data_IF_417805670211
#
_entry.id   IF_417805670211
#
_cell.length_a   1.000
_cell.length_b   1.000
_cell.length_c   1.000
_cell.angle_alpha   90.00
_cell.angle_beta   90.00
_cell.angle_gamma   90.00
#
_symmetry.space_group_name_H-M   'P 1'
#
loop_
_entity.id
_entity.type
_entity.pdbx_description
1 polymer ?
#
# COMPACT_ATOMS: atom_id res chain seq x y z
N UNK A 1 55.84 -53.98 49.61
CA UNK A 1 55.66 -53.05 50.89
C UNK A 1 54.78 -52.00 50.73
N UNK A 2 53.29 -52.28 51.45
CA UNK A 2 52.23 -51.78 50.86
C UNK A 2 52.29 -50.68 51.99
N UNK A 3 51.92 -49.30 51.23
CA UNK A 3 51.74 -48.12 52.58
C UNK A 3 50.90 -47.58 51.71
N UNK A 4 49.29 -47.54 52.11
CA UNK A 4 48.03 -46.91 52.11
C UNK A 4 48.19 -45.60 53.37
N UNK A 5 48.34 -44.34 52.20
CA UNK A 5 48.25 -43.07 52.94
C UNK A 5 46.47 -42.68 52.90
N UNK A 6 45.95 -42.73 53.92
CA UNK A 6 44.31 -42.61 54.01
C UNK A 6 43.79 -41.22 53.80
N UNK A 7 43.07 -41.10 52.35
CA UNK A 7 42.20 -39.90 52.16
C UNK A 7 41.09 -39.64 53.46
N UNK A 8 41.63 -38.72 54.49
CA UNK A 8 40.20 -37.87 55.37
C UNK A 8 39.20 -37.63 54.26
N UNK A 9 38.19 -38.28 54.43
CA UNK A 9 37.12 -37.81 54.29
C UNK A 9 36.84 -36.67 55.18
N UNK A 10 36.41 -35.35 54.56
CA UNK A 10 35.58 -34.15 55.23
C UNK A 10 34.43 -34.59 55.44
N UNK A 11 33.88 -34.98 56.69
CA UNK A 11 32.17 -35.04 56.91
C UNK A 11 32.22 -33.76 57.69
N UNK A 12 31.76 -32.59 56.67
CA UNK A 12 31.44 -31.39 57.39
C UNK A 12 29.58 -31.88 58.32
N UNK A 13 30.02 -31.49 59.33
CA UNK A 13 28.88 -32.07 60.29
C UNK A 13 27.98 -31.10 60.05
N UNK A 14 26.51 -31.21 59.75
CA UNK A 14 25.54 -30.36 59.42
C UNK A 14 25.95 -29.18 60.93
N UNK A 15 26.29 -28.05 60.17
CA UNK A 15 26.07 -26.74 60.74
C UNK A 15 24.09 -26.77 61.20
N UNK A 16 23.31 -26.82 62.12
CA UNK A 16 22.13 -27.49 63.08
C UNK A 16 21.57 -25.60 63.22
N UNK A 17 22.24 -25.02 63.06
CA UNK A 17 22.09 -23.75 62.96
C UNK A 17 20.88 -23.27 61.68
N UNK A 18 19.43 -24.34 62.05
CA UNK A 18 18.71 -23.30 61.86
C UNK A 18 18.25 -21.94 61.86
N UNK A 19 18.81 -20.85 60.70
CA UNK A 19 18.50 -19.38 61.07
C UNK A 19 16.97 -19.05 61.17
N UNK A 20 16.65 -19.41 62.80
CA UNK A 20 15.17 -19.18 62.93
C UNK A 20 14.90 -17.86 62.59
N UNK A 21 14.41 -17.45 60.86
CA UNK A 21 14.15 -16.03 60.41
C UNK A 21 13.10 -15.30 61.88
N UNK A 22 13.09 -14.18 61.97
CA UNK A 22 12.21 -13.82 62.91
C UNK A 22 10.87 -13.43 62.20
N UNK A 23 9.84 -14.28 62.54
CA UNK A 23 8.47 -14.61 61.97
C UNK A 23 7.91 -12.86 61.87
N UNK A 24 8.36 -11.87 62.43
CA UNK A 24 8.01 -10.73 62.05
C UNK A 24 8.97 -9.98 60.83
N UNK A 25 10.68 -10.82 60.57
CA UNK A 25 11.35 -10.65 59.28
C UNK A 25 10.68 -10.14 58.00
N UNK A 26 9.66 -11.03 57.36
CA UNK A 26 9.22 -11.02 56.29
C UNK A 26 8.25 -9.39 56.27
N UNK A 27 7.49 -9.80 57.14
CA UNK A 27 6.79 -7.99 57.67
C UNK A 27 7.30 -6.96 57.28
N UNK A 28 8.77 -7.23 58.39
CA UNK A 28 9.57 -5.62 58.28
C UNK A 28 10.21 -5.59 57.16
N UNK A 29 11.10 -6.10 56.47
CA UNK A 29 11.64 -6.25 55.11
C UNK A 29 10.53 -5.99 54.07
N UNK A 30 9.78 -6.72 53.99
CA UNK A 30 8.46 -6.12 53.18
C UNK A 30 8.35 -4.51 53.36
N UNK A 31 7.96 -4.13 54.43
CA UNK A 31 7.84 -2.78 54.63
C UNK A 31 8.71 -1.78 53.99
N UNK A 32 9.55 -2.04 54.38
CA UNK A 32 11.09 -0.98 53.64
C UNK A 32 10.79 -1.06 52.04
N UNK A 33 10.57 -2.51 51.51
CA UNK A 33 10.85 -2.60 50.03
C UNK A 33 9.39 -2.01 49.59
N UNK A 34 7.93 -2.01 50.20
CA UNK A 34 6.91 -1.32 49.88
C UNK A 34 7.05 -0.06 50.25
N UNK A 35 7.19 0.67 51.42
CA UNK A 35 8.51 1.95 51.25
C UNK A 35 9.06 2.89 49.87
N UNK A 36 9.99 1.90 49.44
CA UNK A 36 10.80 2.39 48.21
C UNK A 36 10.54 2.18 47.30
N UNK A 37 9.05 1.32 47.11
CA UNK A 37 8.31 1.34 45.79
C UNK A 37 7.24 2.41 45.99
N UNK A 38 6.67 2.97 47.05
CA UNK A 38 5.85 4.75 47.06
C UNK A 38 7.05 5.40 46.50
N UNK A 39 8.27 5.76 46.67
CA UNK A 39 9.25 6.81 46.74
C UNK A 39 9.81 6.24 45.53
N UNK A 40 9.78 5.54 44.82
CA UNK A 40 10.11 5.18 43.48
C UNK A 40 8.67 6.32 42.64
N UNK A 41 7.59 5.70 42.69
CA UNK A 41 6.30 6.37 41.88
C UNK A 41 5.93 7.62 42.48
N UNK A 42 6.42 8.51 43.55
CA UNK A 42 6.45 9.57 44.19
C UNK A 42 7.57 10.54 43.65
N UNK A 43 8.68 10.39 42.65
CA UNK A 43 9.72 10.57 41.90
C UNK A 43 10.85 10.91 42.96
N UNK A 44 10.98 10.47 43.98
CA UNK A 44 11.79 10.25 45.23
C UNK A 44 13.30 9.34 44.78
N UNK A 45 13.33 8.17 44.13
CA UNK A 45 14.05 7.30 43.97
C UNK A 45 15.20 7.30 43.87
N UNK A 46 15.83 8.83 43.78
CA UNK A 46 17.41 8.96 44.10
C UNK A 46 17.89 8.95 45.45
N UNK A 47 17.44 8.94 46.06
CA UNK A 47 17.45 9.16 47.56
C UNK A 47 17.72 7.42 48.36
N UNK A 48 17.45 6.56 47.19
CA UNK A 48 17.48 4.88 47.83
C UNK A 48 18.44 4.27 47.69
N UNK A 49 18.62 3.85 48.32
CA UNK A 49 20.33 2.60 48.93
C UNK A 49 20.11 1.56 47.61
N UNK A 50 20.14 1.12 46.24
CA UNK A 50 19.71 0.24 45.45
C UNK A 50 20.64 -1.29 46.18
N UNK A 51 21.64 -1.16 46.39
CA UNK A 51 22.45 -2.39 47.21
C UNK A 51 21.42 -2.94 48.20
N UNK A 52 21.10 -1.77 49.13
CA UNK A 52 20.71 -2.45 50.30
C UNK A 52 19.00 -2.78 49.95
N UNK A 53 17.94 -2.46 49.03
CA UNK A 53 16.92 -2.99 49.01
C UNK A 53 17.17 -4.30 47.87
N UNK A 54 17.94 -4.05 46.48
CA UNK A 54 18.15 -5.53 46.38
C UNK A 54 18.78 -6.61 47.08
N UNK A 55 19.62 -6.91 48.06
CA UNK A 55 19.97 -7.32 49.54
C UNK A 55 18.59 -7.81 50.04
N UNK A 56 17.45 -7.02 50.42
CA UNK A 56 16.76 -7.25 51.41
C UNK A 56 15.42 -8.05 50.23
N UNK A 57 15.56 -7.58 48.97
CA UNK A 57 14.79 -8.33 48.23
C UNK A 57 15.37 -9.62 48.04
N UNK A 58 16.55 -9.89 47.84
CA UNK A 58 17.47 -11.34 48.03
C UNK A 58 16.75 -12.05 49.25
N UNK A 59 17.27 -11.24 50.14
CA UNK A 59 17.48 -12.15 51.27
C UNK A 59 15.65 -13.05 51.42
N UNK A 60 14.29 -11.98 51.29
CA UNK A 60 13.12 -12.32 51.42
C UNK A 60 13.24 -13.86 50.05
N UNK A 61 13.58 -13.59 48.83
CA UNK A 61 13.10 -15.00 48.09
C UNK A 61 14.22 -16.02 48.85
N UNK A 62 15.20 -15.91 49.43
CA UNK A 62 16.21 -17.01 49.92
C UNK A 62 15.76 -17.72 51.44
N UNK A 63 15.05 -16.95 51.89
CA UNK A 63 13.81 -16.98 52.99
C UNK A 63 12.40 -18.19 52.43
N UNK A 64 12.09 -18.04 51.37
CA UNK A 64 11.05 -18.80 50.62
C UNK A 64 10.14 -17.92 51.43
N UNK A 65 10.42 -16.29 51.18
CA UNK A 65 8.90 -15.31 51.07
C UNK A 65 8.68 -14.65 49.74
N UNK A 66 8.74 -15.61 49.18
CA UNK A 66 8.98 -15.13 47.79
C UNK A 66 7.49 -14.79 47.17
N UNK A 67 6.43 -15.68 47.28
CA UNK A 67 5.29 -14.99 46.98
C UNK A 67 4.44 -13.98 48.01
N UNK A 68 4.83 -13.70 49.02
CA UNK A 68 4.66 -12.70 49.86
C UNK A 68 5.24 -11.68 49.02
N UNK A 69 6.71 -11.56 48.72
CA UNK A 69 7.04 -10.36 47.91
C UNK A 69 6.60 -10.19 46.47
N UNK A 70 6.00 -11.20 45.72
CA UNK A 70 5.39 -10.88 44.31
C UNK A 70 3.94 -10.35 44.38
N UNK A 71 3.19 -11.07 46.01
CA UNK A 71 1.37 -10.79 46.47
C UNK A 71 1.53 -9.19 46.66
N UNK A 72 2.71 -8.71 47.37
CA UNK A 72 2.83 -7.22 48.19
C UNK A 72 3.44 -6.51 46.53
N UNK A 73 4.03 -6.69 45.86
CA UNK A 73 4.39 -5.71 44.82
C UNK A 73 2.99 -5.99 43.85
N UNK A 74 2.49 -6.75 43.81
CA UNK A 74 1.17 -6.36 42.79
C UNK A 74 -0.02 -5.82 43.44
N UNK A 75 -0.06 -5.86 44.32
CA UNK A 75 -1.00 -4.73 45.48
C UNK A 75 -0.33 -3.42 45.67
N UNK A 76 1.01 -3.26 45.90
CA UNK A 76 1.25 -1.93 46.41
C UNK A 76 1.27 -1.28 44.50
N UNK A 77 1.91 -1.74 43.34
CA UNK A 77 1.79 -1.05 42.04
C UNK A 77 0.29 -1.16 41.70
N UNK A 78 -0.70 -2.10 42.06
CA UNK A 78 -1.82 -1.62 41.95
C UNK A 78 -2.77 -0.46 42.54
N UNK A 79 -1.95 -0.62 43.27
CA UNK A 79 -2.70 0.92 44.35
C UNK A 79 -2.32 1.86 44.01
N UNK A 80 -0.62 2.28 43.54
CA UNK A 80 -0.31 3.56 42.77
C UNK A 80 -1.02 3.70 41.19
N UNK A 81 -1.21 2.71 40.55
CA UNK A 81 -2.18 2.30 39.27
C UNK A 81 -3.23 3.21 39.70
N UNK A 82 -4.10 2.50 40.77
CA UNK A 82 -5.87 3.67 40.87
C UNK A 82 -5.38 4.57 40.98
N UNK A 83 -4.45 5.36 41.82
CA UNK A 83 -4.33 7.04 42.14
C UNK A 83 -3.89 7.57 40.52
N UNK A 84 -2.91 6.74 39.66
CA UNK A 84 -2.81 7.40 38.57
C UNK A 84 -4.12 7.25 37.65
N UNK A 85 -4.89 6.67 37.53
CA UNK A 85 -5.96 6.40 36.70
C UNK A 85 -6.74 7.85 37.00
N UNK A 86 -7.19 8.15 38.34
CA UNK A 86 -8.05 9.36 39.05
C UNK A 86 -7.40 9.98 38.65
N UNK A 87 -5.93 10.53 38.39
CA UNK A 87 -5.74 11.89 37.65
C UNK A 87 -5.90 12.07 36.54
N UNK A 88 -5.82 10.45 35.49
CA UNK A 88 -5.65 10.56 34.23
C UNK A 88 -7.07 11.18 33.73
N UNK A 89 -8.30 10.14 34.28
CA UNK A 89 -9.76 10.62 34.33
C UNK A 89 -9.90 12.22 34.51
N UNK A 90 -9.24 12.97 35.44
CA UNK A 90 -9.48 14.31 35.53
C UNK A 90 -9.19 15.30 34.38
N UNK A 91 -8.17 14.61 33.50
CA UNK A 91 -7.74 15.47 32.87
C UNK A 91 -8.57 15.92 32.09
N UNK A 92 -9.08 17.20 31.25
CA UNK A 92 -9.98 17.62 30.45
C UNK A 92 -9.46 18.04 28.97
N UNK A 93 -9.83 17.41 28.06
CA UNK A 93 -9.74 17.81 26.44
C UNK A 93 -8.13 17.27 26.09
N UNK A 94 -7.80 18.10 25.39
CA UNK A 94 -6.36 17.71 24.67
C UNK A 94 -5.36 17.45 25.67
N UNK A 95 -5.61 17.51 26.77
CA UNK A 95 -4.46 17.29 28.39
C UNK A 95 -4.34 15.86 28.90
N UNK A 96 -5.50 15.36 28.58
CA UNK A 96 -5.87 13.71 28.20
C UNK A 96 -5.02 12.90 28.24
N UNK A 97 -4.80 13.23 26.95
CA UNK A 97 -3.44 12.35 26.07
C UNK A 97 -1.57 12.58 26.32
N UNK A 98 -1.54 14.18 26.67
CA UNK A 98 -0.55 14.24 27.06
C UNK A 98 -0.03 13.69 29.01
N UNK A 99 -1.17 13.77 29.53
CA UNK A 99 -1.19 13.20 30.78
C UNK A 99 -1.12 11.84 30.98
N UNK A 100 -2.04 11.51 29.80
CA UNK A 100 -1.32 9.67 30.00
C UNK A 100 -0.20 9.56 29.31
N UNK A 101 0.18 9.96 28.36
CA UNK A 101 1.42 9.82 27.61
C UNK A 101 2.53 9.94 28.92
N UNK A 102 2.29 11.43 30.10
CA UNK A 102 3.73 11.37 30.58
C UNK A 102 3.68 10.43 32.01
N UNK A 103 2.53 9.97 32.32
CA UNK A 103 2.15 8.82 33.07
C UNK A 103 2.94 7.57 32.87
N UNK A 104 2.39 7.53 31.32
CA UNK A 104 3.35 6.03 30.91
C UNK A 104 4.63 5.80 30.79
N UNK A 105 5.10 7.25 30.44
CA UNK A 105 6.67 7.49 30.79
C UNK A 105 7.28 7.25 32.11
N UNK A 106 6.72 7.89 33.37
CA UNK A 106 6.85 7.87 34.65
C UNK A 106 6.90 6.23 35.01
N UNK A 107 5.77 5.77 34.75
CA UNK A 107 5.43 4.51 34.83
C UNK A 107 6.53 3.34 34.82
N UNK A 108 7.03 3.64 33.24
CA UNK A 108 8.10 2.57 33.07
C UNK A 108 8.87 2.97 33.32
N UNK A 109 9.66 3.93 33.96
CA UNK A 109 10.80 4.35 34.65
C UNK A 109 10.32 3.89 35.75
N UNK A 110 9.54 3.61 36.66
CA UNK A 110 9.67 3.16 37.95
C UNK A 110 9.58 1.85 38.04
N UNK A 111 8.86 1.06 36.86
CA UNK A 111 8.45 -0.21 36.66
C UNK A 111 10.22 -0.98 36.09
N UNK A 112 11.21 -0.03 35.80
CA UNK A 112 12.93 -0.63 35.60
C UNK A 112 13.28 -0.19 36.82
N UNK A 113 12.97 0.61 37.77
CA UNK A 113 13.64 0.56 38.82
C UNK A 113 13.44 -0.73 40.12
N UNK A 114 12.30 -0.76 40.02
CA UNK A 114 11.54 -1.45 40.54
C UNK A 114 11.99 -3.34 40.07
N UNK A 115 12.31 -3.52 38.67
CA UNK A 115 12.71 -4.81 37.92
C UNK A 115 14.04 -4.63 38.54
N UNK A 116 15.03 -3.61 38.67
CA UNK A 116 16.06 -3.47 39.12
C UNK A 116 16.62 -4.09 40.62
N UNK A 117 15.84 -3.68 41.26
CA UNK A 117 15.62 -3.75 42.76
C UNK A 117 15.32 -5.19 42.70
N UNK A 118 13.81 -5.98 41.98
CA UNK A 118 13.87 -7.19 42.21
C UNK A 118 14.48 -8.32 41.51
N UNK A 119 15.59 -7.85 41.11
CA UNK A 119 16.47 -8.58 39.73
C UNK A 119 16.40 -10.27 39.89
N UNK A 120 16.69 -10.54 41.35
CA UNK A 120 16.99 -12.03 41.92
C UNK A 120 15.54 -12.87 42.14
N UNK A 121 14.25 -12.29 41.84
CA UNK A 121 13.17 -12.61 41.68
C UNK A 121 12.87 -12.59 40.12
N UNK A 122 13.16 -12.31 39.57
CA UNK A 122 12.71 -12.40 38.19
C UNK A 122 13.84 -13.33 38.09
N UNK A 123 14.68 -13.86 38.19
CA UNK A 123 15.73 -14.81 37.94
C UNK A 123 15.88 -15.98 38.59
N UNK A 124 15.06 -16.31 39.73
CA UNK A 124 14.93 -17.41 40.38
C UNK A 124 13.19 -17.60 40.61
N UNK A 125 12.75 -16.72 41.58
CA UNK A 125 11.38 -17.21 42.04
C UNK A 125 10.49 -17.64 40.93
N UNK A 126 10.28 -16.34 39.49
CA UNK A 126 9.63 -16.30 38.57
C UNK A 126 9.54 -17.57 38.21
N UNK A 127 10.39 -17.89 37.21
CA UNK A 127 10.73 -19.30 36.40
C UNK A 127 10.00 -20.22 37.36
N UNK A 128 10.29 -20.37 38.66
CA UNK A 128 9.89 -21.77 39.45
C UNK A 128 8.33 -21.74 39.80
N UNK A 129 7.86 -20.52 39.88
CA UNK A 129 6.61 -20.24 40.27
C UNK A 129 5.86 -20.22 38.54
N UNK A 130 6.01 -19.99 37.89
CA UNK A 130 5.32 -19.68 36.71
C UNK A 130 4.97 -18.72 36.41
N UNK A 131 4.90 -17.61 37.26
CA UNK A 131 4.42 -16.52 37.13
C UNK A 131 5.01 -15.22 36.33
N UNK A 132 4.13 -13.90 36.50
CA UNK A 132 5.30 -12.99 35.49
C UNK A 132 6.23 -12.53 35.45
N UNK A 133 7.37 -11.85 34.76
CA UNK A 133 8.20 -11.14 34.92
C UNK A 133 7.92 -9.76 35.30
N UNK A 134 8.92 -9.05 36.24
CA UNK A 134 8.25 -7.94 37.00
C UNK A 134 7.91 -6.91 35.80
N UNK A 135 8.44 -6.77 34.76
CA UNK A 135 8.26 -5.66 33.99
C UNK A 135 7.15 -6.35 32.78
N UNK A 136 6.79 -7.31 32.50
CA UNK A 136 5.53 -7.79 32.12
C UNK A 136 4.63 -7.39 32.62
N UNK A 137 5.01 -7.82 34.53
CA UNK A 137 3.37 -7.73 35.40
C UNK A 137 3.19 -5.90 35.14
N UNK A 138 4.60 -5.06 35.10
CA UNK A 138 4.18 -3.45 35.02
C UNK A 138 3.12 -3.15 33.61
N UNK A 139 3.58 -3.96 32.92
CA UNK A 139 2.70 -3.63 31.56
C UNK A 139 1.43 -3.83 31.64
N UNK A 140 1.08 -5.18 32.27
CA UNK A 140 0.00 -6.19 32.72
C UNK A 140 -0.80 -5.24 33.34
N UNK A 141 -0.70 -4.96 34.87
CA UNK A 141 -0.98 -3.49 35.31
C UNK A 141 -1.64 -2.61 35.12
N UNK A 142 -0.78 -1.85 34.09
CA UNK A 142 -0.83 -0.74 33.36
C UNK A 142 -2.47 -0.82 32.14
N UNK A 143 -2.21 -2.15 31.68
CA UNK A 143 -3.41 -2.23 30.84
C UNK A 143 -5.12 -2.62 31.25
N UNK A 144 -4.79 -3.03 32.57
CA UNK A 144 -5.83 -3.73 32.93
C UNK A 144 -6.55 -2.74 34.16
N UNK A 145 -5.78 -1.50 34.70
CA UNK A 145 -6.12 -1.04 35.59
C UNK A 145 -5.99 0.30 34.83
N UNK A 146 -5.87 0.73 33.88
CA UNK A 146 -5.34 2.45 33.22
C UNK A 146 -6.76 2.25 32.33
N UNK A 147 -5.90 1.79 31.04
CA UNK A 147 -6.57 1.38 29.71
C UNK A 147 -7.63 0.15 29.27
N UNK A 148 -8.15 -0.50 30.44
CA UNK A 148 -9.44 -1.24 30.25
C UNK A 148 -10.35 -0.21 31.70
N UNK A 149 -9.63 0.50 32.06
CA UNK A 149 -10.68 1.23 32.86
C UNK A 149 -11.71 2.08 31.86
N UNK A 150 -13.29 1.36 32.52
CA UNK A 150 -14.69 1.79 31.39
C UNK A 150 -14.79 3.77 31.07
N UNK A 151 -14.20 4.40 32.35
CA UNK A 151 -13.91 5.96 31.55
C UNK A 151 -12.88 6.18 30.57
N UNK A 152 -11.45 5.47 30.47
CA UNK A 152 -10.42 5.59 30.10
C UNK A 152 -10.38 4.87 28.30
N UNK A 153 -11.13 3.93 28.39
CA UNK A 153 -10.75 2.89 27.59
C UNK A 153 -11.56 3.21 25.68
N UNK A 154 -12.89 4.10 26.10
CA UNK A 154 -13.89 4.44 25.20
C UNK A 154 -13.37 6.25 24.99
N UNK A 155 -12.93 6.48 25.69
CA UNK A 155 -12.50 8.28 25.87
C UNK A 155 -11.12 8.06 24.72
N UNK A 156 -10.16 7.26 24.90
CA UNK A 156 -9.20 7.01 24.63
C UNK A 156 -8.84 6.54 23.03
N UNK A 157 -9.82 5.62 22.91
CA UNK A 157 -10.24 5.15 21.23
C UNK A 157 -10.84 5.98 20.86
N UNK A 158 -11.93 7.06 21.47
CA UNK A 158 -12.67 8.02 20.61
C UNK A 158 -11.66 9.17 20.39
N UNK A 159 -10.92 10.01 21.25
CA UNK A 159 -9.69 10.89 20.89
C UNK A 159 -8.87 10.38 19.93
N UNK A 160 -8.60 9.21 19.70
CA UNK A 160 -7.35 8.51 18.65
C UNK A 160 -7.73 9.09 17.66
N UNK A 161 -9.20 8.61 17.28
CA UNK A 161 -9.90 8.14 16.01
C UNK A 161 -10.18 9.84 15.99
N UNK A 162 -10.89 10.44 16.31
CA UNK A 162 -11.12 12.32 16.19
C UNK A 162 -9.65 12.66 15.86
N UNK A 163 -8.69 12.86 16.39
CA UNK A 163 -7.72 13.08 15.93
C UNK A 163 -6.88 12.72 14.55
N UNK A 164 -7.07 11.49 14.19
CA UNK A 164 -6.84 11.52 13.00
C UNK A 164 -7.92 11.63 11.84
N UNK A 165 -9.00 12.11 12.32
CA UNK A 165 -10.39 12.36 11.33
C UNK A 165 -9.92 13.79 10.79
N UNK A 166 -9.74 14.58 12.20
CA UNK A 166 -8.92 16.00 11.88
C UNK A 166 -8.12 16.15 10.75
N UNK A 167 -7.10 15.25 11.27
CA UNK A 167 -5.88 15.20 10.15
C UNK A 167 -6.45 14.98 8.46
N UNK A 168 -7.36 14.12 8.42
CA UNK A 168 -7.87 13.79 7.64
C UNK A 168 -8.16 14.95 6.97
N UNK A 169 -9.01 16.23 7.29
CA UNK A 169 -10.08 17.14 6.87
C UNK A 169 -8.75 18.24 7.38
N UNK A 170 -7.33 18.07 7.26
CA UNK A 170 -6.59 19.28 6.60
C UNK A 170 -5.89 19.97 8.29
N UNK A 171 -6.53 19.39 9.16
CA UNK A 171 -6.21 19.98 10.64
C UNK A 171 -4.67 19.95 10.93
N UNK A 172 -3.83 20.75 11.74
CA UNK A 172 -2.63 20.18 12.21
C UNK A 172 -2.27 19.51 13.61
N UNK A 173 -1.90 18.51 13.68
CA UNK A 173 -2.07 17.52 15.01
C UNK A 173 -0.83 17.24 15.73
N UNK A 174 -0.58 17.39 16.92
CA UNK A 174 0.69 16.51 17.48
C UNK A 174 0.72 15.39 17.03
N UNK A 175 1.86 14.62 15.97
CA UNK A 175 1.95 13.54 15.56
C UNK A 175 3.05 12.68 16.89
N UNK A 176 3.54 13.65 17.01
CA UNK A 176 4.33 12.89 17.95
C UNK A 176 4.06 12.38 19.56
N UNK A 177 2.78 13.12 19.61
CA UNK A 177 1.72 12.80 20.59
C UNK A 177 0.97 10.73 20.41
N UNK A 178 0.80 11.47 19.27
CA UNK A 178 -0.06 10.29 19.01
C UNK A 178 0.78 8.66 18.28
N UNK A 179 1.73 9.06 17.74
CA UNK A 179 2.67 7.98 17.80
C UNK A 179 3.36 7.20 19.32
N UNK A 180 3.62 8.04 19.95
CA UNK A 180 3.86 7.71 21.84
C UNK A 180 2.51 7.02 22.51
N UNK A 181 1.74 6.92 22.43
CA UNK A 181 0.53 6.64 22.50
C UNK A 181 0.18 5.15 22.16
N UNK A 182 0.42 5.48 20.52
CA UNK A 182 0.25 3.65 19.54
C UNK A 182 1.59 3.35 19.90
N UNK A 183 2.20 3.76 19.87
CA UNK A 183 3.29 2.68 20.62
C UNK A 183 3.08 2.16 21.78
N UNK A 184 2.91 3.00 22.53
CA UNK A 184 2.01 2.24 24.36
C UNK A 184 1.41 1.16 23.82
N UNK A 185 -0.10 1.80 22.89
CA UNK A 185 -0.62 0.36 22.80
C UNK A 185 -0.49 -1.04 22.12
N UNK A 186 1.03 -0.78 21.56
CA UNK A 186 1.99 -1.74 20.63
C UNK A 186 2.60 -2.36 22.27
N UNK A 187 2.72 -1.62 22.73
CA UNK A 187 4.09 -2.02 24.10
C UNK A 187 3.13 -3.15 24.94
N UNK A 188 1.65 -2.30 25.06
CA UNK A 188 0.56 -3.54 25.85
C UNK A 188 0.24 -4.84 25.00
N UNK A 189 0.77 -5.20 24.02
CA UNK A 189 0.54 -6.12 23.45
C UNK A 189 -0.81 -6.64 21.97
N UNK A 190 -1.11 -7.63 21.58
CA UNK A 190 -1.76 -7.76 20.71
C UNK A 190 -3.78 -7.37 20.90
N UNK A 191 -4.01 -7.81 21.83
CA UNK A 191 -5.19 -7.05 22.57
C UNK A 191 -5.65 -6.27 22.65
N UNK A 192 -4.71 -5.23 22.89
CA UNK A 192 -4.91 -4.04 22.84
C UNK A 192 -5.08 -3.26 21.78
N UNK A 193 -3.65 -3.44 20.95
CA UNK A 193 -3.42 -2.43 19.98
C UNK A 193 -4.26 -3.50 18.90
N UNK A 194 -4.51 -4.20 18.47
CA UNK A 194 -5.11 -4.93 17.32
C UNK A 194 -6.60 -5.06 17.18
N UNK A 195 -7.56 -5.70 18.86
CA UNK A 195 -8.69 -5.98 19.28
C UNK A 195 -9.17 -4.02 19.51
N UNK A 196 -8.16 -3.25 20.20
CA UNK A 196 -9.33 -2.73 21.12
C UNK A 196 -9.05 -1.29 19.96
N UNK A 197 -8.09 -1.00 18.99
CA UNK A 197 -8.30 0.05 18.34
C UNK A 197 -7.92 0.01 16.88
N UNK A 198 -6.92 -1.00 16.22
CA UNK A 198 -6.60 -1.38 14.71
C UNK A 198 -8.12 -1.95 14.25
N UNK A 199 -9.02 -2.33 14.65
CA UNK A 199 -10.24 -2.32 14.45
C UNK A 199 -10.92 -1.74 14.11
N UNK A 200 -11.75 -1.19 15.26
CA UNK A 200 -12.21 -0.08 14.96
C UNK A 200 -11.74 1.27 14.39
N UNK A 201 -10.33 1.53 14.25
CA UNK A 201 -9.35 2.51 13.12
C UNK A 201 -9.60 2.28 11.41
N UNK A 202 -10.00 0.57 11.60
CA UNK A 202 -10.16 0.34 9.87
C UNK A 202 -11.58 0.39 9.82
N UNK A 203 -12.59 0.18 10.67
CA UNK A 203 -13.76 0.16 10.31
C UNK A 203 -14.42 1.85 10.28
N UNK A 204 -13.59 2.58 11.05
CA UNK A 204 -14.31 4.03 11.00
C UNK A 204 -13.83 4.28 9.74
N UNK A 205 -12.50 4.13 9.57
CA UNK A 205 -11.51 4.74 8.29
C UNK A 205 -12.52 3.99 6.85
N UNK A 206 -13.03 2.88 6.66
CA UNK A 206 -13.97 2.39 6.06
C UNK A 206 -14.93 3.27 5.76
N UNK A 207 -15.78 3.46 6.66
CA UNK A 207 -16.86 4.41 6.68
C UNK A 207 -16.55 6.09 6.26
N UNK A 208 -15.62 6.70 6.39
CA UNK A 208 -15.12 7.77 6.33
C UNK A 208 -14.87 7.68 4.53
N UNK A 209 -13.72 6.51 3.92
CA UNK A 209 -13.89 7.04 2.54
C UNK A 209 -15.18 6.29 2.03
N UNK A 210 -15.98 5.44 2.39
CA UNK A 210 -17.37 5.21 1.48
C UNK A 210 -18.26 6.80 1.70
N UNK A 211 -18.38 7.31 2.54
CA UNK A 211 -18.82 9.00 2.23
C UNK A 211 -18.01 9.74 1.68
N UNK A 212 -16.97 9.34 1.62
CA UNK A 212 -15.77 10.78 0.89
C UNK A 212 -16.32 10.64 -0.49
N UNK A 213 -16.07 9.02 -0.99
CA UNK A 213 -16.35 8.42 -2.33
C UNK A 213 -17.67 8.92 -3.44
N UNK A 214 -18.72 8.63 -2.76
CA UNK A 214 -19.81 9.16 -2.88
C UNK A 214 -20.04 10.40 -3.15
N UNK A 215 -19.57 11.68 -2.28
CA UNK A 215 -19.52 13.00 -2.59
C UNK A 215 -18.41 13.24 -3.58
N UNK A 216 -17.51 13.06 -3.47
CA UNK A 216 -16.29 12.98 -4.90
C UNK A 216 -17.19 12.61 -6.26
N UNK A 217 -17.39 11.19 -6.41
CA UNK A 217 -18.74 11.00 -7.15
C UNK A 217 -19.79 11.93 -7.79
N UNK A 218 -20.56 12.23 -7.19
CA UNK A 218 -21.72 13.37 -6.79
C UNK A 218 -21.25 15.03 -7.60
N UNK A 219 -19.64 15.35 -7.41
CA UNK A 219 -19.74 16.70 -6.91
C UNK A 219 -18.08 16.62 -8.23
N UNK A 220 -17.61 15.82 -8.62
CA UNK A 220 -16.59 15.88 -9.09
C UNK A 220 -16.72 15.52 -10.84
N UNK A 221 -15.47 15.48 -11.42
CA UNK A 221 -15.31 14.67 -12.66
C UNK A 221 -14.32 13.38 -12.28
N UNK A 222 -14.48 12.40 -13.08
CA UNK A 222 -13.67 11.14 -13.28
C UNK A 222 -12.36 11.85 -12.83
N UNK A 223 -11.63 12.84 -13.47
CA UNK A 223 -9.94 12.95 -13.40
C UNK A 223 -9.79 13.46 -11.93
N UNK A 224 -10.51 14.46 -11.57
CA UNK A 224 -10.55 14.78 -10.56
C UNK A 224 -10.82 14.17 -9.20
N UNK A 225 -11.62 12.90 -9.08
CA UNK A 225 -11.90 11.85 -8.29
C UNK A 225 -10.62 11.02 -8.39
N UNK A 226 -9.99 10.83 -9.24
CA UNK A 226 -9.08 9.85 -9.56
C UNK A 226 -7.79 10.51 -8.92
N UNK A 227 -7.35 12.26 -9.23
CA UNK A 227 -6.61 12.94 -8.48
C UNK A 227 -6.54 12.73 -6.94
N UNK A 228 -7.76 13.11 -6.34
CA UNK A 228 -8.42 12.89 -5.24
C UNK A 228 -7.66 11.72 -4.28
N UNK A 229 -8.21 10.85 -5.08
CA UNK A 229 -8.31 9.23 -4.85
C UNK A 229 -6.55 8.93 -4.71
N UNK A 230 -5.67 9.05 -5.29
CA UNK A 230 -4.29 8.82 -5.16
C UNK A 230 -3.84 9.61 -4.28
N UNK A 231 -4.17 11.00 -4.35
CA UNK A 231 -3.60 11.79 -2.94
C UNK A 231 -4.31 11.37 -1.22
N UNK A 232 -5.03 10.45 -1.36
CA UNK A 232 -5.52 9.50 -0.31
C UNK A 232 -5.09 8.75 0.34
N UNK A 233 -4.52 7.98 -0.75
CA UNK A 233 -3.60 6.72 -0.80
C UNK A 233 -2.78 7.64 -0.23
N UNK A 234 -1.68 8.48 -0.48
CA UNK A 234 -0.25 8.45 -0.43
C UNK A 234 -0.78 9.37 1.05
N UNK A 235 -1.61 10.35 1.61
CA UNK A 235 -1.52 10.84 3.12
C UNK A 235 -1.90 9.54 3.85
N UNK A 236 -2.28 8.34 3.41
CA UNK A 236 -2.68 7.22 4.33
C UNK A 236 -1.20 6.50 4.60
N UNK A 237 -0.69 6.45 3.18
CA UNK A 237 1.06 6.02 3.32
C UNK A 237 1.76 7.03 4.13
N UNK A 238 1.98 7.51 4.28
CA UNK A 238 2.57 9.13 5.37
C UNK A 238 2.34 8.76 6.53
N UNK A 239 0.91 9.29 6.89
CA UNK A 239 0.11 8.52 8.05
C UNK A 239 1.07 7.73 9.24
N UNK A 240 0.97 6.17 8.30
CA UNK A 240 1.31 4.97 8.53
C UNK A 240 2.81 5.24 9.23
N UNK A 241 3.89 5.87 8.33
CA UNK A 241 5.00 6.51 8.20
C UNK A 241 5.49 6.84 10.02
N UNK A 242 4.49 7.65 10.21
CA UNK A 242 4.74 8.91 10.76
C UNK A 242 4.30 8.11 12.21
N UNK A 243 3.22 7.55 12.61
CA UNK A 243 2.71 7.19 14.15
C UNK A 243 1.58 5.32 13.90
N UNK A 244 1.63 5.13 12.77
CA UNK A 244 0.89 3.56 12.72
C UNK A 244 2.52 2.68 12.87
N UNK A 245 1.62 1.29 13.21
CA UNK A 245 2.80 -0.03 12.73
C UNK A 245 2.72 -0.10 11.03
N UNK A 246 4.14 -0.17 10.80
CA UNK A 246 4.47 -0.22 9.27
C UNK A 246 3.85 -1.73 8.67
N UNK A 247 3.70 -2.45 9.67
CA UNK A 247 2.89 -3.64 9.07
C UNK A 247 1.73 -3.39 8.75
N UNK A 248 1.06 -2.04 8.96
CA UNK A 248 -0.30 -2.51 9.04
C UNK A 248 -1.10 -1.54 7.71
N UNK A 249 0.23 -1.08 6.89
CA UNK A 249 0.25 0.03 5.98
C UNK A 249 -0.79 -0.46 4.31
N UNK A 250 -0.37 -2.13 4.76
CA UNK A 250 -1.38 -2.69 3.50
C UNK A 250 -3.03 -2.76 3.89
N UNK A 251 -3.01 -3.41 5.40
CA UNK A 251 -4.65 -3.26 5.79
C UNK A 251 -5.10 -2.08 5.55
N UNK A 252 -4.70 -0.84 5.55
CA UNK A 252 -5.03 0.80 5.49
C UNK A 252 -5.35 1.13 4.21
N UNK A 253 -4.33 0.51 3.56
CA UNK A 253 -4.13 0.94 1.66
C UNK A 253 -4.90 -0.31 1.12
N UNK A 254 -5.42 -1.39 1.77
CA UNK A 254 -6.61 -1.98 1.19
C UNK A 254 -8.03 -1.65 1.46
N UNK A 255 -8.00 -1.03 2.49
CA UNK A 255 -9.98 -0.17 2.59
C UNK A 255 -9.82 0.52 1.68
N UNK A 256 -8.51 1.99 1.58
CA UNK A 256 -8.94 3.03 0.87
C UNK A 256 -9.12 2.20 -0.56
N UNK A 257 -8.65 1.48 -1.39
CA UNK A 257 -8.67 0.95 -2.72
C UNK A 257 -9.94 0.46 -2.79
N UNK A 258 -10.34 -0.63 -1.77
CA UNK A 258 -11.82 -1.20 -1.60
C UNK A 258 -12.86 0.01 -1.99
N UNK A 259 -13.16 0.95 -0.96
CA UNK A 259 -14.02 1.94 -0.99
C UNK A 259 -13.83 2.94 -1.81
N UNK A 260 -12.78 3.32 -2.12
CA UNK A 260 -12.51 4.38 -3.19
C UNK A 260 -12.37 4.33 -5.11
N UNK A 261 -12.04 2.74 -4.65
CA UNK A 261 -11.63 2.20 -6.18
C UNK A 261 -12.42 1.29 -6.56
N UNK A 262 -12.15 0.14 -5.66
CA UNK A 262 -13.14 -1.23 -6.11
C UNK A 262 -14.50 -0.88 -6.37
N UNK A 263 -15.50 -0.65 -5.41
CA UNK A 263 -16.84 -0.38 -5.25
C UNK A 263 -17.54 0.66 -5.97
N UNK A 264 -16.44 1.56 -6.58
CA UNK A 264 -16.81 2.23 -7.45
C UNK A 264 -16.36 2.10 -9.38
N UNK A 265 -15.46 1.30 -9.50
CA UNK A 265 -15.08 1.38 -10.71
C UNK A 265 -15.33 1.15 -11.98
N UNK A 266 -16.68 0.67 -12.01
CA UNK A 266 -17.42 0.91 -13.32
C UNK A 266 -18.30 1.83 -13.56
N UNK A 267 -18.73 2.74 -12.43
CA UNK A 267 -19.38 3.73 -12.12
C UNK A 267 -18.33 4.64 -12.76
N UNK A 268 -17.16 4.92 -12.47
CA UNK A 268 -16.03 5.98 -12.64
C UNK A 268 -15.76 5.60 -14.29
N UNK A 269 -15.24 4.41 -14.99
CA UNK A 269 -14.93 4.17 -16.03
C UNK A 269 -16.30 5.06 -16.97
N UNK A 270 -17.29 4.47 -16.57
CA UNK A 270 -18.92 4.91 -17.17
C UNK A 270 -19.23 6.37 -16.70
N UNK A 271 -18.37 7.04 -16.30
CA UNK A 271 -18.61 8.44 -15.79
C UNK A 271 -19.40 9.16 -17.16
N UNK A 272 -20.69 9.64 -16.50
CA UNK A 272 -21.12 10.52 -17.76
C UNK A 272 -20.33 12.31 -17.82
N UNK A 273 -19.55 11.96 -19.12
CA UNK A 273 -19.18 13.42 -19.96
C UNK A 273 -17.38 12.67 -19.33
N UNK A 274 -17.15 12.52 -18.33
CA UNK A 274 -15.63 12.48 -17.73
C UNK A 274 -15.35 11.07 -17.60
N UNK A 275 -15.91 9.86 -17.95
CA UNK A 275 -15.67 8.98 -18.11
C UNK A 275 -14.29 8.22 -18.78
N UNK A 276 -14.07 7.49 -19.28
CA UNK A 276 -12.89 6.81 -19.71
C UNK A 276 -13.27 7.15 -21.36
N UNK A 277 -13.81 6.96 -22.14
CA UNK A 277 -14.08 6.72 -23.48
C UNK A 277 -13.68 8.58 -23.45
N UNK A 278 -14.41 9.76 -22.70
CA UNK A 278 -14.14 10.97 -22.63
C UNK A 278 -12.41 11.31 -22.66
N UNK A 279 -12.14 11.04 -21.53
CA UNK A 279 -10.40 11.05 -21.29
C UNK A 279 -9.38 10.69 -22.82
N UNK A 280 -9.97 9.50 -23.61
CA UNK A 280 -9.97 8.75 -24.78
C UNK A 280 -9.58 9.67 -25.86
N UNK A 281 -11.14 10.33 -25.99
CA UNK A 281 -11.27 11.57 -27.17
C UNK A 281 -10.64 12.94 -26.96
N UNK A 282 -10.44 12.76 -25.60
CA UNK A 282 -9.55 14.76 -25.23
C UNK A 282 -8.49 14.71 -25.17
N UNK A 283 -7.67 13.09 -25.21
CA UNK A 283 -6.67 12.69 -25.46
C UNK A 283 -5.97 13.46 -23.96
N UNK A 284 -6.53 12.72 -22.25
CA UNK A 284 -6.36 13.35 -21.13
C UNK A 284 -5.17 12.05 -20.79
N UNK A 285 -3.86 12.21 -21.06
CA UNK A 285 -3.08 11.32 -20.82
C UNK A 285 -2.80 10.72 -19.99
N UNK A 286 -2.77 12.42 -18.57
CA UNK A 286 -2.07 11.79 -17.46
C UNK A 286 -3.21 11.37 -16.48
N UNK A 287 -4.73 11.83 -16.74
CA UNK A 287 -5.87 10.98 -16.52
C UNK A 287 -6.11 9.42 -16.77
N UNK A 288 -5.49 9.24 -17.92
CA UNK A 288 -5.39 7.72 -18.42
C UNK A 288 -4.61 7.10 -17.79
N UNK A 289 -3.41 7.60 -17.24
CA UNK A 289 -2.12 7.13 -16.73
C UNK A 289 -2.71 7.12 -15.40
N UNK A 290 -3.32 7.94 -14.73
CA UNK A 290 -3.54 7.60 -13.09
C UNK A 290 -4.85 6.89 -13.07
N UNK A 291 -5.45 6.85 -13.92
CA UNK A 291 -6.89 5.58 -14.35
C UNK A 291 -5.69 4.40 -13.78
N UNK A 292 -5.15 3.94 -14.73
CA UNK A 292 -3.87 2.87 -14.66
C UNK A 292 -3.64 2.03 -13.48
N UNK A 293 -3.33 3.68 -13.04
CA UNK A 293 -2.11 2.82 -11.78
C UNK A 293 -3.33 2.91 -10.78
N UNK A 294 -4.11 3.37 -10.46
CA UNK A 294 -5.12 3.25 -9.56
C UNK A 294 -5.75 1.98 -9.79
N UNK A 295 -6.59 1.77 -10.98
CA UNK A 295 -7.04 0.10 -11.24
C UNK A 295 -6.03 -0.79 -11.15
N UNK A 296 -4.85 -0.97 -11.22
CA UNK A 296 -3.91 -1.81 -11.53
C UNK A 296 -3.75 -2.69 -9.73
N UNK A 297 -4.55 -2.06 -8.76
CA UNK A 297 -4.27 -2.12 -7.19
C UNK A 297 -5.49 -2.76 -7.22
N UNK A 298 -6.88 -2.84 -7.98
CA UNK A 298 -7.59 -3.84 -7.26
C UNK A 298 -8.34 -5.46 -8.29
N UNK A 299 -8.68 -5.91 -8.23
CA UNK A 299 -8.95 -7.16 -8.85
C UNK A 299 -9.73 -6.93 -9.92
N UNK A 300 -9.59 -7.31 -11.35
CA UNK A 300 -10.48 -6.99 -12.47
C UNK A 300 -10.37 -5.50 -13.13
N UNK A 301 -9.50 -4.42 -12.05
CA UNK A 301 -9.21 -2.88 -12.89
C UNK A 301 -8.68 -2.98 -14.29
N UNK A 302 -7.59 -3.89 -14.16
CA UNK A 302 -6.96 -3.78 -15.72
C UNK A 302 -7.60 -4.35 -16.63
N UNK A 303 -8.61 -5.23 -16.52
CA UNK A 303 -9.58 -5.90 -17.59
C UNK A 303 -10.52 -5.12 -17.63
N UNK A 304 -11.15 -4.24 -16.75
CA UNK A 304 -12.31 -3.47 -17.13
C UNK A 304 -11.94 -2.22 -17.77
N UNK A 305 -11.08 -1.21 -17.91
CA UNK A 305 -10.40 -0.61 -18.86
C UNK A 305 -9.60 -1.00 -19.90
N UNK A 306 -9.26 -2.35 -20.11
CA UNK A 306 -8.80 -2.93 -21.67
C UNK A 306 -10.28 -2.90 -22.23
N UNK A 307 -11.30 -3.52 -21.31
CA UNK A 307 -12.55 -4.39 -22.39
C UNK A 307 -13.21 -2.58 -22.11
N UNK A 308 -13.09 -1.60 -22.08
CA UNK A 308 -13.71 -0.43 -22.32
C UNK A 308 -13.01 0.17 -23.49
N UNK A 309 -11.54 -0.18 -23.58
CA UNK A 309 -10.46 0.93 -24.53
C UNK A 309 -10.83 -0.35 -25.74
N UNK A 310 -11.52 -1.28 -25.90
CA UNK A 310 -11.51 -2.32 -27.06
C UNK A 310 -12.92 -2.38 -27.59
N UNK A 311 -14.01 -2.12 -26.47
CA UNK A 311 -15.49 -1.39 -27.31
C UNK A 311 -15.26 0.32 -27.78
N UNK A 312 -14.51 0.76 -27.36
CA UNK A 312 -14.65 2.01 -28.09
C UNK A 312 -13.74 1.77 -29.16
N UNK A 313 -12.64 1.64 -29.27
CA UNK A 313 -11.71 1.24 -30.52
C UNK A 313 -12.36 0.63 -31.51
N UNK A 314 -13.14 -0.24 -31.21
CA UNK A 314 -14.05 -1.04 -32.20
C UNK A 314 -15.34 -0.37 -32.58
N UNK A 315 -15.43 0.53 -31.82
CA UNK A 315 -16.78 1.24 -32.59
C UNK A 315 -16.57 2.50 -33.40
N UNK A 316 -15.57 3.21 -32.70
CA UNK A 316 -15.20 4.69 -33.38
C UNK A 316 -13.95 3.85 -35.21
N UNK A 317 -13.45 2.30 -35.23
CA UNK A 317 -13.37 1.86 -35.87
C UNK A 317 -13.85 1.51 -37.47
N UNK A 318 -15.26 1.10 -36.73
CA UNK A 318 -15.90 0.79 -37.28
C UNK A 318 -16.94 2.27 -38.07
N UNK A 319 -16.81 2.71 -37.39
CA UNK A 319 -17.92 3.91 -38.39
C UNK A 319 -16.56 4.84 -39.25
N UNK A 320 -15.36 4.72 -38.70
CA UNK A 320 -14.25 4.85 -39.79
C UNK A 320 -14.16 4.22 -41.00
N UNK A 321 -14.79 2.91 -40.70
CA UNK A 321 -14.10 2.19 -42.42
C UNK A 321 -15.69 1.80 -42.32
N UNK A 322 -16.98 2.37 -42.18
CA UNK A 322 -17.84 2.37 -42.82
C UNK A 322 -18.43 3.35 -43.58
N UNK A 323 -18.04 4.94 -42.82
CA UNK A 323 -18.58 6.24 -43.31
C UNK A 323 -18.50 6.45 -44.41
N UNK A 324 -19.83 6.57 -45.16
CA UNK A 324 -19.88 6.97 -47.22
C UNK A 324 -18.74 8.45 -47.40
N UNK A 325 -18.86 9.17 -46.58
CA UNK A 325 -17.97 10.32 -46.65
C UNK A 325 -16.41 9.62 -46.98
N UNK A 326 -16.03 8.73 -45.83
CA UNK A 326 -14.31 8.83 -45.79
C UNK A 326 -14.06 7.99 -47.19
N UNK A 327 -15.48 6.80 -47.34
CA UNK A 327 -15.08 6.34 -48.05
C UNK A 327 -14.66 6.93 -50.18
N UNK A 328 -15.32 8.07 -50.11
CA UNK A 328 -14.72 8.90 -51.67
C UNK A 328 -13.02 9.29 -51.66
N UNK A 329 -12.47 9.28 -50.25
CA UNK A 329 -11.14 9.44 -50.59
C UNK A 329 -10.34 8.57 -50.24
N UNK A 330 -9.99 7.57 -50.38
CA UNK A 330 -8.95 6.16 -50.61
C UNK A 330 -7.71 6.37 -49.65
N UNK A 331 -7.33 7.93 -49.94
CA UNK A 331 -6.09 8.85 -49.38
C UNK A 331 -6.14 8.83 -47.75
N UNK A 332 -7.62 9.51 -47.70
CA UNK A 332 -7.67 10.40 -46.34
C UNK A 332 -7.87 9.37 -46.02
N UNK A 333 -8.92 8.00 -46.21
CA UNK A 333 -9.54 7.08 -45.16
C UNK A 333 -8.32 6.32 -44.41
N UNK A 334 -7.09 5.54 -45.65
CA UNK A 334 -5.77 5.24 -45.01
C UNK A 334 -5.07 6.03 -43.87
N UNK A 335 -5.12 7.78 -44.37
CA UNK A 335 -4.58 8.24 -43.17
C UNK A 335 -5.25 8.56 -41.61
N UNK A 336 -6.47 8.34 -41.58
CA UNK A 336 -7.27 8.51 -40.96
C UNK A 336 -6.82 7.26 -39.87
N UNK A 337 -7.05 6.11 -40.31
CA UNK A 337 -6.94 4.80 -39.69
C UNK A 337 -5.04 4.69 -39.04
N UNK A 338 -3.75 5.18 -39.65
CA UNK A 338 -3.14 5.84 -39.58
C UNK A 338 -2.97 6.88 -38.09
N UNK A 339 -3.48 7.62 -37.90
CA UNK A 339 -3.50 9.00 -36.76
C UNK A 339 -4.57 7.91 -35.91
N UNK A 340 -5.43 6.94 -36.21
CA UNK A 340 -6.34 6.30 -34.60
C UNK A 340 -5.07 5.71 -34.35
N UNK A 341 -4.50 4.15 -34.84
CA UNK A 341 -3.38 3.78 -34.73
C UNK A 341 -1.99 4.66 -34.08
N UNK A 342 -1.50 5.18 -34.38
CA UNK A 342 -0.60 5.92 -33.84
C UNK A 342 -1.34 6.80 -32.16
N UNK A 343 -2.53 7.59 -32.25
CA UNK A 343 -2.94 7.77 -30.95
C UNK A 343 -2.83 6.66 -29.95
N UNK A 344 -3.94 5.72 -30.06
CA UNK A 344 -3.73 4.48 -29.19
C UNK A 344 -2.46 4.10 -28.90
N UNK A 345 -1.18 4.03 -29.81
CA UNK A 345 -0.14 3.22 -29.78
C UNK A 345 0.57 4.73 -28.28
N UNK A 346 0.30 5.63 -28.53
CA UNK A 346 0.90 7.01 -27.40
C UNK A 346 0.21 6.94 -26.33
N UNK A 347 -1.16 6.76 -26.47
CA UNK A 347 -1.92 6.18 -24.97
C UNK A 347 -1.39 4.84 -24.19
N UNK A 348 -1.35 3.68 -24.82
CA UNK A 348 -0.57 2.79 -23.90
C UNK A 348 0.63 2.89 -23.75
N UNK A 349 1.68 3.76 -24.43
CA UNK A 349 3.37 3.97 -24.61
C UNK A 349 3.20 5.02 -23.03
N UNK A 350 2.58 6.19 -22.97
CA UNK A 350 2.60 7.12 -22.12
C UNK A 350 1.54 6.78 -20.96
N UNK A 351 0.44 6.19 -21.35
CA UNK A 351 -0.52 5.93 -19.46
C UNK A 351 -0.50 4.84 -19.42
N UNK A 352 -0.64 3.37 -20.21
CA UNK A 352 -0.60 2.22 -19.84
C UNK A 352 0.42 1.31 -19.43
N UNK A 353 1.66 2.07 -19.24
CA UNK A 353 3.04 1.40 -18.99
C UNK A 353 3.60 0.52 -19.76
N UNK A 354 3.23 0.99 -21.27
CA UNK A 354 3.17 -0.18 -22.43
C UNK A 354 3.16 -1.60 -22.47
N UNK A 355 1.86 -2.05 -21.65
CA UNK A 355 1.11 -3.10 -21.46
C UNK A 355 0.97 -3.94 -22.45
N UNK A 356 1.45 -5.17 -22.75
CA UNK A 356 1.20 -5.57 -23.70
C UNK A 356 -0.31 -6.24 -23.91
N UNK A 357 -0.85 -6.94 -22.85
CA UNK A 357 -2.45 -7.09 -22.75
C UNK A 357 -3.50 -6.11 -23.26
N UNK A 358 -2.90 -4.71 -23.77
CA UNK A 358 -3.76 -3.18 -24.03
C UNK A 358 -3.25 -3.68 -25.92
N UNK A 359 -2.12 -3.67 -25.83
CA UNK A 359 -1.01 -3.81 -27.16
C UNK A 359 -2.33 -4.82 -27.92
N UNK A 360 -2.28 -5.80 -27.33
CA UNK A 360 -2.71 -7.13 -28.09
C UNK A 360 -4.36 -7.01 -28.22
N UNK A 361 -4.91 -6.07 -27.42
CA UNK A 361 -6.33 -5.55 -27.52
C UNK A 361 -6.62 -4.46 -28.48
N UNK A 362 -5.45 -3.48 -28.73
CA UNK A 362 -5.31 -2.67 -29.85
C UNK A 362 -5.61 -3.49 -31.20
N UNK A 363 -4.19 -4.46 -31.27
CA UNK A 363 -3.93 -5.37 -32.42
C UNK A 363 -5.36 -6.03 -33.14
N UNK A 364 -5.96 -6.81 -31.91
CA UNK A 364 -6.94 -7.03 -31.86
C UNK A 364 -8.57 -6.51 -32.49
N UNK A 365 -8.28 -4.89 -32.12
CA UNK A 365 -9.57 -4.84 -32.82
C UNK A 365 -9.26 -3.77 -34.24
N UNK A 366 -8.35 -3.51 -34.40
CA UNK A 366 -7.44 -3.46 -35.47
C UNK A 366 -8.18 -4.42 -36.95
N UNK A 367 -7.57 -5.20 -36.72
CA UNK A 367 -7.78 -6.44 -37.10
C UNK A 367 -9.33 -6.95 -37.47
N UNK A 368 -10.12 -6.53 -36.31
CA UNK A 368 -11.65 -6.85 -36.56
C UNK A 368 -12.22 -5.64 -37.33
N UNK A 369 -12.07 -4.23 -37.42
CA UNK A 369 -12.69 -3.43 -38.10
C UNK A 369 -12.58 -3.00 -39.35
N UNK A 370 -10.80 -3.13 -40.00
CA UNK A 370 -10.52 -2.85 -41.12
C UNK A 370 -10.68 -3.78 -42.08
N UNK A 371 -11.52 -5.39 -41.47
CA UNK A 371 -11.68 -6.18 -42.44
C UNK A 371 -13.48 -6.48 -42.57
N UNK A 372 -14.36 -5.35 -42.01
CA UNK A 372 -15.79 -5.08 -42.39
C UNK A 372 -15.83 -4.18 -43.88
N UNK A 373 -14.44 -3.60 -44.21
CA UNK A 373 -14.97 -2.61 -45.67
C UNK A 373 -13.88 -3.87 -46.82
N UNK A 374 -14.74 -4.41 -47.47
CA UNK A 374 -13.95 -4.94 -48.80
C UNK A 374 -12.77 -4.41 -49.44
N UNK A 375 -13.13 -2.54 -49.44
CA UNK A 375 -12.26 -1.94 -50.32
C UNK A 375 -11.17 -1.40 -49.54
N UNK A 376 -10.58 -1.81 -48.15
CA UNK A 376 -9.66 -1.47 -47.41
C UNK A 376 -8.28 -2.49 -48.09
N UNK A 377 -8.29 -3.42 -48.34
CA UNK A 377 -6.78 -3.80 -49.30
C UNK A 377 -6.48 -2.96 -50.74
N UNK A 378 -8.03 -2.24 -51.46
CA UNK A 378 -7.52 -1.86 -52.23
C UNK A 378 -7.15 -0.10 -51.82
N UNK A 379 -7.90 0.30 -50.81
CA UNK A 379 -7.47 1.82 -50.60
C UNK A 379 -6.03 1.96 -49.63
N UNK A 380 -5.22 0.97 -48.88
CA UNK A 380 -3.91 0.57 -48.81
C UNK A 380 -3.26 0.72 -49.88
N UNK A 381 -3.63 -0.43 -50.94
CA UNK A 381 -2.30 -0.20 -51.80
C UNK A 381 -2.68 1.34 -52.96
N UNK A 382 -3.74 2.22 -53.01
CA UNK A 382 -4.26 3.28 -53.42
C UNK A 382 -3.12 4.38 -52.80
N UNK A 383 -3.28 4.57 -51.30
CA UNK A 383 -2.34 5.20 -50.15
C UNK A 383 -0.58 5.14 -50.72
N UNK A 384 -0.74 3.40 -50.83
CA UNK A 384 1.15 3.63 -51.20
C UNK A 384 1.22 3.95 -52.13
N UNK A 385 0.44 4.25 -53.57
CA UNK A 385 0.73 4.55 -54.76
C UNK A 385 0.43 5.79 -54.92
N UNK A 386 -0.54 7.09 -53.96
CA UNK A 386 -0.25 8.04 -53.80
C UNK A 386 1.02 8.74 -53.04
N UNK A 387 1.51 8.00 -52.07
CA UNK A 387 2.52 8.18 -51.24
C UNK A 387 3.69 8.39 -52.22
N UNK A 388 4.11 7.47 -53.10
CA UNK A 388 5.12 6.88 -54.11
C UNK A 388 5.05 7.80 -55.07
N UNK A 389 4.04 8.24 -55.96
CA UNK A 389 4.24 9.33 -56.80
C UNK A 389 3.99 10.70 -56.53
N UNK A 390 3.22 11.28 -55.32
CA UNK A 390 2.86 12.74 -54.71
C UNK A 390 3.91 12.97 -53.65
N UNK A 391 3.73 12.87 -52.80
CA UNK A 391 4.21 12.20 -51.17
C UNK A 391 5.76 12.32 -50.72
N UNK A 392 6.37 12.36 -52.06
CA UNK A 392 7.94 12.73 -52.58
C UNK A 392 8.56 13.67 -52.63
N UNK A 393 7.67 14.71 -53.17
CA UNK A 393 7.99 16.00 -53.59
C UNK A 393 8.54 17.00 -52.35
N UNK A 394 9.82 17.19 -51.62
CA UNK A 394 10.36 17.43 -50.36
C UNK A 394 10.06 17.30 -48.97
N UNK A 395 9.83 15.67 -48.88
CA UNK A 395 9.76 14.81 -47.52
C UNK A 395 11.35 14.10 -47.58
N UNK A 396 11.68 13.33 -46.33
CA UNK A 396 13.08 12.96 -46.14
C UNK A 396 12.71 11.44 -46.72
N UNK A 397 13.93 10.99 -47.38
CA UNK A 397 13.69 9.36 -47.42
C UNK A 397 13.29 8.85 -45.93
N UNK A 398 13.84 9.06 -45.19
CA UNK A 398 13.60 8.50 -43.74
C UNK A 398 11.93 8.52 -43.07
N UNK A 399 11.40 10.25 -43.59
CA UNK A 399 9.78 10.05 -43.23
C UNK A 399 9.13 9.05 -44.19
N UNK A 400 9.83 8.77 -45.29
CA UNK A 400 9.12 7.86 -46.33
C UNK A 400 9.21 6.33 -45.95
N UNK A 401 9.82 6.45 -45.33
CA UNK A 401 10.82 4.65 -44.71
C UNK A 401 9.51 4.46 -43.92
N UNK A 402 9.38 5.35 -42.62
CA UNK A 402 8.53 5.12 -41.39
C UNK A 402 7.09 5.21 -41.91
N UNK A 403 7.07 6.06 -42.82
CA UNK A 403 5.37 5.86 -43.61
C UNK A 403 4.61 4.10 -44.32
N UNK A 404 6.24 3.81 -44.71
CA UNK A 404 5.78 2.55 -45.29
C UNK A 404 6.03 1.35 -44.17
N UNK A 405 6.65 1.60 -42.89
CA UNK A 405 6.66 0.31 -42.06
C UNK A 405 5.16 0.16 -41.10
N UNK A 406 4.41 1.77 -41.10
CA UNK A 406 3.12 2.34 -40.61
C UNK A 406 2.08 1.61 -41.82
N UNK A 407 2.24 1.63 -43.00
CA UNK A 407 1.42 0.89 -43.47
C UNK A 407 1.43 -0.66 -43.82
N UNK A 408 2.63 -1.00 -43.55
CA UNK A 408 2.81 -2.62 -43.08
C UNK A 408 2.27 -3.01 -41.75
N UNK A 409 2.06 -2.11 -41.04
CA UNK A 409 1.29 -2.28 -40.08
C UNK A 409 -0.51 -2.92 -40.41
N UNK A 410 -0.75 -2.10 -41.30
CA UNK A 410 -2.36 -2.09 -41.77
C UNK A 410 -2.40 -3.32 -42.26
N UNK A 411 -1.43 -3.72 -43.18
CA UNK A 411 -0.86 -4.54 -44.51
C UNK A 411 -1.47 -6.11 -43.23
N UNK A 412 -0.62 -6.05 -42.12
CA UNK A 412 -0.40 -7.30 -41.34
C UNK A 412 -2.31 -7.59 -40.80
N UNK A 413 -2.79 -6.58 -40.58
CA UNK A 413 -4.16 -6.56 -40.16
C UNK A 413 -5.32 -6.96 -41.34
N UNK A 414 -4.73 -7.28 -42.57
CA UNK A 414 -5.88 -7.52 -43.59
C UNK A 414 -5.90 -9.07 -44.21
N UNK A 415 -7.05 -9.68 -44.06
CA UNK A 415 -7.42 -11.12 -43.62
C UNK A 415 -7.27 -11.65 -45.52
N UNK A 416 -7.70 -10.61 -46.68
CA UNK A 416 -7.16 -10.78 -47.89
C UNK A 416 -6.26 -9.77 -48.43
N UNK A 417 -4.95 -10.77 -47.86
CA UNK A 417 -3.91 -10.00 -48.44
C UNK A 417 -3.46 -10.10 -49.82
N UNK A 418 -4.17 -11.33 -50.92
CA UNK A 418 -4.26 -11.61 -52.07
C UNK A 418 -4.67 -10.50 -53.31
N UNK A 419 -6.22 -10.02 -52.20
CA UNK A 419 -6.70 -8.92 -53.01
C UNK A 419 -6.02 -7.56 -53.25
N UNK A 420 -4.97 -6.87 -51.86
CA UNK A 420 -4.11 -5.76 -51.52
C UNK A 420 -3.08 -6.54 -52.90
N UNK A 421 -2.18 -7.60 -53.06
CA UNK A 421 -1.33 -8.22 -54.22
C UNK A 421 -1.90 -7.48 -55.11
N UNK A 422 -3.04 -8.26 -55.50
CA UNK A 422 -3.71 -8.11 -57.01
C UNK A 422 -3.57 -5.97 -57.28
N UNK A 423 -3.80 -5.43 -56.39
CA UNK A 423 -4.35 -3.72 -56.74
C UNK A 423 -3.02 -3.26 -56.59
N UNK A 424 -2.26 -3.77 -55.91
CA UNK A 424 -0.81 -3.42 -55.65
C UNK A 424 0.19 -3.35 -57.06
N UNK A 425 0.17 -4.73 -57.31
CA UNK A 425 0.55 -5.32 -59.11
C UNK A 425 0.16 -4.25 -59.74
N UNK A 426 -1.36 -4.01 -60.10
CA UNK A 426 -1.49 -2.71 -60.97
C UNK A 426 -1.34 -1.72 -60.94
N UNK A 427 -0.98 -1.17 -59.98
CA UNK A 427 -0.64 0.58 -59.50
C UNK A 427 0.89 0.75 -59.88
N UNK A 428 1.54 -0.56 -59.58
CA UNK A 428 3.01 -0.54 -59.90
C UNK A 428 3.75 -0.74 -61.06
N UNK A 429 2.76 -1.24 -62.08
CA UNK A 429 2.71 -1.51 -63.60
C UNK A 429 2.35 -0.46 -63.67
N UNK A 430 1.41 0.51 -63.56
CA UNK A 430 1.25 1.84 -63.85
C UNK A 430 2.08 2.64 -63.29
N UNK A 431 3.02 2.43 -62.10
CA UNK A 431 4.11 3.80 -62.14
C UNK A 431 4.89 3.29 -62.77
N UNK A 432 5.50 2.27 -62.98
CA UNK A 432 6.96 1.73 -64.03
C UNK A 432 6.53 2.32 -65.08
N UNK A 433 5.40 1.57 -65.77
CA UNK A 433 5.17 2.46 -67.46
C UNK A 433 5.08 4.12 -67.66
N UNK A 434 4.16 4.63 -66.43
CA UNK A 434 4.43 5.78 -66.41
C UNK A 434 5.15 7.01 -66.35
N UNK A 435 6.56 6.56 -65.72
CA UNK A 435 7.70 6.84 -65.47
C UNK A 435 7.55 8.10 -64.27
N UNK A 436 6.38 7.59 -63.70
CA UNK A 436 5.65 8.81 -62.18
C UNK A 436 6.47 8.26 -60.85
N UNK A 437 7.42 7.40 -60.77
CA UNK A 437 8.04 6.41 -59.65
C UNK A 437 9.15 8.12 -58.83
N UNK A 438 8.69 8.45 -57.76
CA UNK A 438 9.62 9.36 -57.23
C UNK A 438 11.01 8.86 -56.51
N UNK A 439 10.96 7.16 -56.40
CA UNK A 439 11.96 6.78 -55.70
C UNK A 439 12.04 5.53 -56.18
N UNK A 440 12.97 4.49 -56.59
CA UNK A 440 13.33 3.44 -56.68
C UNK A 440 13.90 2.84 -55.74
N UNK A 441 14.37 3.22 -54.63
CA UNK A 441 15.12 2.67 -53.70
C UNK A 441 13.91 2.70 -52.97
N UNK A 442 12.93 3.21 -52.13
CA UNK A 442 11.69 3.14 -51.61
C UNK A 442 10.51 1.91 -51.99
N UNK A 443 10.53 2.32 -53.87
CA UNK A 443 9.91 1.29 -54.06
C UNK A 443 10.41 -0.26 -53.99
N UNK A 444 11.68 -0.39 -53.76
CA UNK A 444 12.44 -1.94 -53.85
C UNK A 444 12.11 -2.13 -52.46
N UNK A 445 12.63 -0.62 -50.99
CA UNK A 445 12.42 -1.00 -49.62
C UNK A 445 10.87 -1.68 -49.33
N UNK A 446 9.76 -1.23 -50.28
CA UNK A 446 8.44 -1.65 -49.87
C UNK A 446 8.57 -3.10 -50.40
N UNK A 447 8.74 -3.37 -51.31
CA UNK A 447 8.74 -4.79 -52.34
C UNK A 447 9.69 -6.00 -51.20
N UNK A 448 11.07 -5.69 -51.06
CA UNK A 448 11.34 -6.45 -49.70
C UNK A 448 10.47 -6.24 -48.02
N UNK A 449 9.77 -5.65 -47.83
CA UNK A 449 8.92 -5.57 -46.68
C UNK A 449 8.08 -6.73 -46.39
N UNK A 450 7.29 -6.59 -48.10
CA UNK A 450 5.92 -7.20 -48.49
C UNK A 450 6.45 -8.26 -48.52
N UNK A 451 7.50 -9.29 -49.32
CA UNK A 451 8.24 -10.59 -49.21
C UNK A 451 8.54 -10.83 -47.72
N UNK A 452 9.29 -10.51 -47.13
CA UNK A 452 9.59 -11.02 -45.49
C UNK A 452 7.75 -11.19 -44.86
N UNK A 453 7.03 -10.29 -44.72
CA UNK A 453 5.81 -10.95 -44.38
C UNK A 453 4.54 -11.87 -45.24
N UNK A 454 4.93 -11.79 -46.43
CA UNK A 454 3.78 -13.04 -47.36
C UNK A 454 5.16 -13.57 -47.54
N UNK A 455 6.13 -13.78 -47.44
CA UNK A 455 7.12 -15.11 -48.02
C UNK A 455 6.98 -14.85 -49.39
N UNK A 456 8.39 -16.05 -50.25
CA UNK A 456 8.71 -15.59 -51.57
C UNK A 456 7.86 -15.67 -52.59
N UNK A 457 6.74 -16.36 -52.35
CA UNK A 457 5.53 -16.78 -53.60
C UNK A 457 4.88 -15.79 -53.81
N UNK A 458 4.81 -14.69 -52.42
CA UNK A 458 4.22 -13.26 -52.99
C UNK A 458 4.49 -12.00 -53.69
N UNK A 459 6.30 -12.28 -53.84
CA UNK A 459 7.20 -11.16 -54.51
C UNK A 459 6.87 -12.08 -56.12
N UNK A 460 6.93 -13.29 -56.48
CA UNK A 460 7.63 -13.92 -57.46
C UNK A 460 6.88 -14.02 -59.10
N UNK A 461 6.30 -13.29 -58.85
CA UNK A 461 5.02 -12.76 -60.04
C UNK A 461 4.83 -12.15 -60.66
#
# INVERSE_FOLDING_TARGET
MNNNQNKRNFQTEAFKHRVVVDPKYADKTWKILEHAIHEIYNHNGSGLNAEELYRNAYNMVLHKFGEKLYSGLVSTMTFHLKEISKVIEAAQGGLFLEELNRKWADHNKAVQMIRDMLMYMDRTFVPSTHKTPVHELGLNLWRDNIIRSSTIQTRLLNTLLELILRERTGEVINRGLIRNIIKMLMDLGPSVYQEDFEKPFLEVSANFYRVESQQFIECCDCGDYLKKTERRLNEEIERVSYYLDAKREAKITDVVEQEMIANHMLRLVHMENSGMVNMLLDDKYEDLGRMYSLFCRVSNGLSTIRDVMTSHIRETGKQLVTDPEKLKDPVEFVQCLLDEKDKYDRIISLAFSNDKTFQNALNSSFEFFINLNPRSPEFISLFVDDKLRKGLKGVSEEDIEIVLDKVMILFRYLQERDVFEKYYKQHLEKRLLSGETVSDDAERSLIVKLKTECGYQFTSE
#
